data_IF_529138087077
#
_entry.id   IF_529138087077
#
_cell.length_a   1.000
_cell.length_b   1.000
_cell.length_c   1.000
_cell.angle_alpha   90.00
_cell.angle_beta   90.00
_cell.angle_gamma   90.00
#
_symmetry.space_group_name_H-M   'P 1'
#
loop_
_entity.id
_entity.type
_entity.pdbx_description
1 polymer ?
#
# COMPACT_ATOMS: atom_id res chain seq x y z
N UNK A 1 -0.76 15.35 -16.84
CA UNK A 1 -0.76 15.16 -17.49
C UNK A 1 -0.54 15.18 -18.14
N UNK A 2 -0.35 14.79 -17.40
CA UNK A 2 -0.23 14.07 -18.01
C UNK A 2 0.44 14.05 -17.58
N UNK A 3 0.38 13.98 -17.75
CA UNK A 3 1.14 13.70 -18.15
C UNK A 3 1.37 13.70 -17.54
N UNK A 4 1.85 14.15 -17.28
CA UNK A 4 1.95 13.75 -17.48
C UNK A 4 2.76 13.96 -16.92
N UNK A 5 2.58 13.35 -17.10
CA UNK A 5 2.94 13.06 -16.77
C UNK A 5 3.81 12.79 -16.76
N UNK A 6 3.51 12.59 -16.77
CA UNK A 6 3.98 12.11 -17.18
C UNK A 6 4.02 11.48 -17.48
N UNK A 7 4.46 11.61 -17.64
CA UNK A 7 4.51 10.96 -17.54
C UNK A 7 5.02 10.73 -17.86
N UNK A 8 5.63 10.20 -17.83
CA UNK A 8 5.40 9.81 -17.30
C UNK A 8 6.33 9.31 -17.14
N UNK A 9 6.58 8.84 -17.64
CA UNK A 9 6.64 7.90 -17.83
C UNK A 9 7.09 7.12 -17.59
N UNK A 10 7.47 6.59 -17.96
CA UNK A 10 7.41 6.16 -18.29
C UNK A 10 8.00 5.08 -17.92
N UNK A 11 8.06 4.73 -17.97
CA UNK A 11 8.31 4.36 -18.02
C UNK A 11 8.93 3.64 -17.82
N UNK A 12 9.09 4.01 -17.35
CA UNK A 12 9.55 2.37 -17.57
C UNK A 12 9.51 2.42 -16.87
N UNK A 13 9.09 2.22 -16.81
CA UNK A 13 9.34 1.39 -16.55
C UNK A 13 9.66 0.43 -16.34
N UNK A 14 11.05 0.06 -16.51
CA UNK A 14 11.40 -1.21 -16.22
C UNK A 14 11.73 -1.34 -15.17
N UNK A 15 11.66 -2.29 -14.31
CA UNK A 15 11.96 -2.73 -12.93
C UNK A 15 10.73 -3.48 -12.96
N UNK A 16 10.06 -3.21 -11.44
CA UNK A 16 9.31 -3.96 -10.86
C UNK A 16 7.68 -3.66 -11.03
N UNK A 17 6.92 -4.47 -11.75
CA UNK A 17 5.76 -3.75 -12.07
C UNK A 17 4.70 -2.73 -11.06
N UNK A 18 4.30 -1.68 -11.03
CA UNK A 18 3.80 -0.93 -10.18
C UNK A 18 2.21 -0.67 -10.25
N UNK A 19 1.41 -0.35 -8.97
CA UNK A 19 0.05 0.23 -8.82
C UNK A 19 0.25 1.73 -9.18
N UNK A 20 -1.17 2.10 -9.26
CA UNK A 20 -1.36 3.58 -9.01
C UNK A 20 -0.41 4.04 -7.86
N UNK A 21 -0.19 5.15 -8.05
CA UNK A 21 0.88 5.70 -6.59
C UNK A 21 1.95 5.42 -6.42
N UNK A 22 2.71 4.77 -7.47
CA UNK A 22 3.92 4.13 -7.56
C UNK A 22 4.72 2.78 -6.80
N UNK A 23 3.38 1.77 -6.00
CA UNK A 23 3.72 0.69 -5.40
C UNK A 23 3.83 -0.71 -6.19
N UNK A 24 5.40 -0.40 -5.67
CA UNK A 24 5.66 -1.66 -6.54
C UNK A 24 5.75 -3.10 -6.11
N UNK A 25 6.04 -3.58 -7.60
CA UNK A 25 5.04 -5.69 -7.40
C UNK A 25 6.10 -5.95 -7.48
N UNK A 26 6.71 -7.45 -7.12
CA UNK A 26 7.46 -8.06 -7.35
C UNK A 26 7.70 -8.66 -9.27
N UNK A 27 8.66 -8.62 -9.73
CA UNK A 27 8.43 -9.22 -10.72
C UNK A 27 7.70 -10.29 -11.15
N UNK A 28 7.48 -10.75 -12.57
CA UNK A 28 6.64 -11.72 -12.94
C UNK A 28 7.30 -13.13 -12.73
N UNK A 29 8.50 -12.98 -12.56
CA UNK A 29 9.55 -14.34 -12.77
C UNK A 29 10.02 -14.21 -11.16
N UNK A 30 9.34 -13.48 -9.66
CA UNK A 30 9.88 -13.60 -8.90
C UNK A 30 9.24 -14.65 -8.04
N UNK A 31 9.63 -14.31 -6.59
CA UNK A 31 8.96 -15.35 -5.70
C UNK A 31 7.51 -15.33 -5.43
N UNK A 32 6.77 -16.60 -6.02
CA UNK A 32 5.08 -16.61 -5.84
C UNK A 32 4.76 -16.61 -4.62
N UNK A 33 5.07 -16.83 -3.56
CA UNK A 33 4.44 -16.47 -2.02
C UNK A 33 4.95 -14.45 -1.77
N UNK A 34 6.21 -14.35 -2.21
CA UNK A 34 5.76 -12.53 -2.05
C UNK A 34 4.38 -12.00 -2.61
N UNK A 35 4.68 -12.49 -3.93
CA UNK A 35 3.37 -11.80 -4.97
C UNK A 35 2.02 -12.05 -4.37
N UNK A 36 1.80 -13.40 -4.12
CA UNK A 36 0.42 -13.53 -3.26
C UNK A 36 0.90 -12.97 -1.97
N UNK A 37 1.35 -12.42 -1.19
CA UNK A 37 1.64 -11.96 0.16
C UNK A 37 1.58 -9.72 -0.19
N UNK A 38 2.10 -10.02 -1.74
CA UNK A 38 2.01 -8.44 -1.74
C UNK A 38 0.28 -7.93 -2.32
N UNK A 39 -0.39 -9.12 -3.22
CA UNK A 39 -1.28 -9.24 -3.85
C UNK A 39 -2.22 -8.89 -2.58
N UNK A 40 -2.42 -9.76 -1.22
CA UNK A 40 -3.31 -9.71 -0.58
C UNK A 40 -3.04 -8.87 0.53
N UNK A 41 -1.94 -8.04 0.52
CA UNK A 41 -2.09 -7.07 1.26
C UNK A 41 -2.67 -5.73 0.75
N UNK A 42 -2.30 -5.52 -0.28
CA UNK A 42 -2.89 -4.47 -1.57
C UNK A 42 -4.39 -4.48 -1.56
N UNK A 43 -5.14 -6.16 -1.76
CA UNK A 43 -6.69 -6.32 -1.59
C UNK A 43 -7.35 -6.00 -0.54
N UNK A 44 -6.54 -5.94 0.80
CA UNK A 44 -7.20 -5.87 2.22
C UNK A 44 -6.12 -5.74 3.07
N UNK A 45 -5.70 -4.39 3.30
CA UNK A 45 -3.87 -4.26 4.03
C UNK A 45 -4.31 -4.54 5.48
N UNK A 46 -5.73 -4.47 5.83
CA UNK A 46 -6.42 -4.14 7.44
C UNK A 46 -6.50 -5.77 7.78
N UNK A 47 -6.56 -6.98 6.54
CA UNK A 47 -6.76 -8.54 6.91
C UNK A 47 -5.66 -8.88 8.47
N UNK A 48 -4.74 -9.17 8.55
CA UNK A 48 -3.92 -9.54 9.09
C UNK A 48 -2.91 -7.97 9.46
N UNK A 49 -2.15 -8.21 10.75
CA UNK A 49 -1.66 -7.12 11.61
C UNK A 49 -0.61 -7.29 11.73
N UNK A 50 0.25 -8.31 11.05
CA UNK A 50 1.86 -8.13 11.23
C UNK A 50 2.14 -9.50 9.56
N UNK A 51 3.51 -8.79 9.36
CA UNK A 51 4.25 -9.41 8.24
C UNK A 51 4.10 -11.11 9.13
N UNK A 52 4.63 -11.20 9.87
CA UNK A 52 4.09 -12.88 10.80
C UNK A 52 3.41 -13.66 10.40
N UNK A 53 1.91 -12.75 10.21
CA UNK A 53 0.46 -13.32 9.76
C UNK A 53 0.71 -13.70 8.42
N UNK A 54 0.95 -12.41 7.55
CA UNK A 54 0.78 -12.52 6.09
C UNK A 54 2.09 -13.76 6.15
N UNK A 55 2.75 -14.18 6.51
CA UNK A 55 3.68 -15.18 6.17
C UNK A 55 2.98 -16.37 5.95
N UNK A 56 2.61 -16.35 7.21
CA UNK A 56 1.82 -17.84 7.55
C UNK A 56 0.78 -18.34 6.68
N UNK A 57 0.20 -17.54 6.11
CA UNK A 57 -1.17 -17.50 5.12
C UNK A 57 -0.43 -18.21 3.60
N UNK A 58 1.04 -17.60 3.34
CA UNK A 58 1.71 -17.55 1.92
C UNK A 58 2.54 -19.29 2.34
N UNK A 59 2.61 -19.51 3.43
CA UNK A 59 3.33 -20.65 3.97
C UNK A 59 5.06 -20.13 3.89
N UNK A 60 5.31 -19.26 4.05
CA UNK A 60 6.82 -18.70 4.61
C UNK A 60 6.91 -18.39 5.78
N UNK A 61 8.15 -18.15 6.20
CA UNK A 61 8.68 -17.51 7.47
C UNK A 61 8.26 -15.91 7.20
N UNK A 62 8.40 -15.50 8.57
CA UNK A 62 8.68 -14.00 8.29
C UNK A 62 9.91 -13.86 8.06
N UNK A 63 10.73 -13.91 8.38
CA UNK A 63 12.59 -14.21 8.36
C UNK A 63 12.54 -14.14 6.66
N UNK A 64 12.12 -15.15 5.69
CA UNK A 64 12.29 -15.33 4.42
C UNK A 64 11.47 -14.33 3.22
N UNK A 65 10.09 -13.99 4.45
CA UNK A 65 9.17 -12.68 3.45
C UNK A 65 10.36 -11.43 3.74
N UNK A 66 11.20 -11.15 4.62
CA UNK A 66 11.82 -9.66 4.87
C UNK A 66 12.84 -9.70 4.08
N UNK A 67 13.49 -10.75 4.09
CA UNK A 67 14.61 -10.69 2.86
C UNK A 67 14.13 -10.95 1.37
N UNK A 68 12.88 -11.59 0.74
CA UNK A 68 12.56 -11.14 -0.52
C UNK A 68 12.19 -9.67 -0.64
N UNK A 69 11.51 -9.32 0.43
CA UNK A 69 11.15 -8.21 0.13
C UNK A 69 12.15 -6.93 -0.40
N UNK A 70 13.52 -7.15 0.04
CA UNK A 70 14.53 -6.73 0.28
C UNK A 70 15.43 -6.95 -1.16
N UNK A 71 15.42 -8.23 -1.82
CA UNK A 71 16.15 -8.59 -2.44
C UNK A 71 14.91 -8.52 -3.73
N UNK A 72 13.82 -8.09 -3.82
CA UNK A 72 12.86 -7.95 -4.68
C UNK A 72 12.44 -6.73 -5.03
N UNK A 73 11.97 -6.70 -3.94
CA UNK A 73 11.18 -4.89 -4.06
C UNK A 73 12.29 -3.76 -3.27
N UNK A 74 13.29 -4.10 -2.86
CA UNK A 74 14.51 -3.23 -2.26
C UNK A 74 14.03 -2.28 -1.60
N UNK A 75 13.03 -3.20 -0.61
CA UNK A 75 12.37 -1.90 0.40
C UNK A 75 12.24 -2.91 1.80
N UNK A 76 11.97 -2.50 3.21
CA UNK A 76 11.30 -3.50 3.71
C UNK A 76 10.16 -3.58 3.64
N UNK A 77 9.84 -4.29 4.59
CA UNK A 77 7.58 -4.53 4.46
C UNK A 77 7.08 -3.43 5.37
N UNK A 78 7.67 -2.91 6.29
CA UNK A 78 6.87 -1.61 6.98
C UNK A 78 6.74 -0.24 5.69
N UNK A 79 8.28 -0.21 4.96
CA UNK A 79 7.71 0.79 4.67
C UNK A 79 7.21 0.66 2.89
N UNK A 80 6.98 -0.46 2.42
CA UNK A 80 6.26 -1.14 1.25
C UNK A 80 4.50 -0.95 2.16
N UNK A 81 4.42 -1.60 2.94
CA UNK A 81 2.93 -1.30 3.73
C UNK A 81 2.48 0.21 3.50
N UNK A 82 3.03 0.77 4.16
CA UNK A 82 2.52 2.07 3.96
C UNK A 82 2.54 2.45 2.74
N UNK A 83 3.39 2.49 1.72
CA UNK A 83 2.43 2.69 0.25
C UNK A 83 1.29 1.69 -0.14
N UNK A 84 1.18 0.65 0.17
CA UNK A 84 0.26 -0.11 -0.05
C UNK A 84 -1.16 0.50 0.63
N UNK A 85 -1.02 1.09 2.17
CA UNK A 85 -1.96 1.07 2.39
C UNK A 85 -2.61 3.10 2.33
N UNK A 86 -1.51 3.67 1.83
CA UNK A 86 -1.92 4.66 0.92
C UNK A 86 -2.94 4.26 -0.09
N UNK A 87 -2.32 3.52 -1.07
CA UNK A 87 -3.16 3.23 -2.60
C UNK A 87 -4.30 2.84 -2.36
N UNK A 88 -4.52 1.89 -1.37
CA UNK A 88 -6.20 1.44 -0.88
C UNK A 88 -6.59 2.52 0.02
N UNK A 89 -6.39 3.11 0.44
CA UNK A 89 -7.04 4.32 1.37
C UNK A 89 -7.35 5.79 0.58
N UNK A 90 -6.46 6.16 -0.46
CA UNK A 90 -7.04 7.60 -1.67
C UNK A 90 -7.79 6.95 -2.14
N UNK A 91 -8.40 6.24 -3.04
CA UNK A 91 -9.98 6.06 -3.56
C UNK A 91 -11.06 6.42 -2.83
N UNK A 92 -10.90 5.40 -1.79
CA UNK A 92 -11.66 5.49 -0.78
C UNK A 92 -12.33 6.81 -0.66
N UNK A 93 -11.07 7.62 -0.03
CA UNK A 93 -11.37 8.83 0.43
C UNK A 93 -12.24 9.79 -0.85
N UNK A 94 -11.26 9.80 -1.41
CA UNK A 94 -12.09 10.08 -3.07
C UNK A 94 -13.34 10.05 -3.23
N UNK A 95 -13.97 8.59 -2.87
CA UNK A 95 -15.28 8.74 -2.94
C UNK A 95 -16.08 8.58 -1.12
N UNK A 96 -15.64 9.71 -0.86
CA UNK A 96 -16.31 10.40 0.24
C UNK A 96 -16.49 9.46 1.82
N UNK A 97 -15.64 8.52 1.64
CA UNK A 97 -15.66 7.27 3.09
C UNK A 97 -15.06 8.23 4.28
N UNK A 98 -15.52 7.49 5.41
CA UNK A 98 -15.25 8.63 6.34
C UNK A 98 -13.66 7.72 6.72
N UNK A 99 -13.16 9.13 7.07
CA UNK A 99 -12.04 8.71 7.48
C UNK A 99 -11.94 7.52 8.55
N UNK A 100 -12.45 7.63 9.89
CA UNK A 100 -12.78 6.20 10.38
C UNK A 100 -13.04 4.95 10.20
N UNK A 101 -13.96 4.83 9.21
CA UNK A 101 -13.96 3.24 8.43
C UNK A 101 -12.69 3.68 7.53
N UNK A 102 -11.83 4.20 6.78
CA UNK A 102 -10.24 3.96 5.67
C UNK A 102 -9.55 3.51 7.09
N UNK A 103 -9.49 4.64 8.06
CA UNK A 103 -8.38 3.90 9.14
C UNK A 103 -8.81 2.28 9.35
N UNK A 104 -10.16 1.93 9.77
CA UNK A 104 -10.16 0.39 10.39
C UNK A 104 -10.10 -0.53 8.94
N UNK A 105 -10.65 0.03 7.75
CA UNK A 105 -10.36 -1.01 6.72
C UNK A 105 -8.75 -1.24 6.43
N UNK A 106 -7.65 0.08 7.24
CA UNK A 106 -6.29 -0.27 6.50
C UNK A 106 -5.83 -0.93 8.04
N UNK A 107 -6.20 -1.54 8.61
CA UNK A 107 -5.60 -1.73 10.18
C UNK A 107 -5.42 -0.86 11.28
N UNK A 108 -5.86 -0.22 10.99
CA UNK A 108 -5.09 1.01 12.36
C UNK A 108 -6.33 0.94 13.30
N UNK A 109 -5.61 1.26 14.43
CA UNK A 109 -6.57 1.40 15.82
C UNK A 109 -7.60 2.13 16.16
N UNK A 110 -7.14 3.84 15.38
CA UNK A 110 -7.85 4.82 15.69
C UNK A 110 -7.82 5.53 14.70
N UNK A 111 -8.72 6.32 14.11
CA UNK A 111 -8.64 7.32 13.34
C UNK A 111 -7.31 8.39 13.43
N UNK A 112 -7.31 8.87 14.83
CA UNK A 112 -5.82 9.55 15.30
C UNK A 112 -4.80 9.04 14.63
N UNK A 113 -4.46 7.63 14.98
CA UNK A 113 -3.11 6.96 14.18
C UNK A 113 -3.17 6.32 12.82
N UNK A 114 -4.23 6.83 12.27
CA UNK A 114 -4.20 6.50 10.85
C UNK A 114 -4.12 8.31 10.20
N UNK A 115 -4.68 9.06 10.73
CA UNK A 115 -4.48 10.68 10.17
C UNK A 115 -3.08 11.07 10.57
N UNK A 116 -2.70 10.86 11.04
CA UNK A 116 -0.87 11.20 11.83
C UNK A 116 0.04 10.01 10.86
N UNK A 117 -0.43 8.99 10.48
CA UNK A 117 0.84 8.33 9.56
C UNK A 117 0.70 9.17 7.93
N UNK A 118 -0.88 9.24 8.06
CA UNK A 118 -1.43 9.59 6.72
C UNK A 118 -0.59 11.17 6.28
N UNK A 119 -0.65 11.89 6.94
CA UNK A 119 -0.31 13.70 7.34
C UNK A 119 1.13 13.42 7.10
N UNK A 120 2.03 12.53 7.95
CA UNK A 120 3.46 12.52 7.92
C UNK A 120 3.64 12.14 6.17
N UNK A 121 3.15 10.98 5.47
CA UNK A 121 3.11 10.73 4.45
C UNK A 121 2.75 11.47 3.03
N UNK A 122 1.88 12.14 3.43
CA UNK A 122 1.26 12.72 2.42
C UNK A 122 1.69 14.36 2.26
N UNK A 123 1.74 15.01 3.78
CA UNK A 123 2.12 16.69 3.54
C UNK A 123 0.61 17.21 4.08
N UNK A 124 -0.36 16.27 3.72
CA UNK A 124 -2.06 16.99 4.39
C UNK A 124 -2.78 15.76 5.37
N UNK A 125 -3.78 16.17 5.72
CA UNK A 125 -4.43 15.70 6.65
C UNK A 125 -5.36 14.61 5.47
N UNK A 126 -5.97 13.40 5.80
CA UNK A 126 -6.87 12.91 4.95
C UNK A 126 -7.95 13.68 4.43
N UNK A 127 -8.78 14.46 5.43
CA UNK A 127 -9.95 14.87 4.52
C UNK A 127 -9.31 15.64 4.09
N UNK A 128 -7.98 15.99 3.91
CA UNK A 128 -8.26 16.94 2.31
C UNK A 128 -7.97 16.27 1.19
N UNK A 129 -7.99 15.25 1.41
CA UNK A 129 -8.58 14.19 -0.39
C UNK A 129 -9.61 13.66 -0.10
N UNK A 130 -10.89 14.13 0.38
CA UNK A 130 -11.80 13.23 0.81
C UNK A 130 -12.82 14.01 -0.16
N UNK A 131 -13.68 13.81 -0.75
CA UNK A 131 -14.77 14.14 -1.63
C UNK A 131 -15.88 15.06 -1.03
N UNK A 132 -15.93 16.00 -1.65
CA UNK A 132 -17.06 17.01 -0.95
C UNK A 132 -18.38 16.83 -1.48
N UNK A 133 -18.24 16.33 -2.56
CA UNK A 133 -19.49 16.06 -3.81
C UNK A 133 -20.29 14.63 -2.61
N UNK A 134 -19.56 14.04 -1.51
CA UNK A 134 -20.59 12.68 -1.22
C UNK A 134 -21.19 13.88 0.32
N UNK A 135 -20.97 15.09 0.27
CA UNK A 135 -21.53 15.93 1.41
C UNK A 135 -23.14 17.10 0.56
#
# INVERSE_FOLDING_TARGET
REDLLAALVPADLRGPATQPLGVPLPPADGDKRLRALCEAVLRAPGQRGSLAEWAADVGASERTLARLFRAELRTGYQQWRQQAVLAHALPLLARGVPVQQVAAATGYASESAFSAMFKAAMGQPPRHFQSRAAG
#
